data_IF_744729477005
#
_entry.id   IF_744729477005
#
_cell.length_a   1.000
_cell.length_b   1.000
_cell.length_c   1.000
_cell.angle_alpha   90.00
_cell.angle_beta   90.00
_cell.angle_gamma   90.00
#
_symmetry.space_group_name_H-M   'P 1'
#
loop_
_entity.id
_entity.type
_entity.pdbx_description
1 polymer ?
#
# COMPACT_ATOMS: atom_id res chain seq x y z
N UNK A 1 13.70 -8.76 3.76
CA UNK A 1 12.61 -9.71 3.31
C UNK A 1 12.91 -10.69 2.80
N UNK A 2 12.23 -12.16 3.14
CA UNK A 2 12.34 -13.38 2.57
C UNK A 2 11.02 -14.01 1.79
N UNK A 3 10.95 -14.26 0.68
CA UNK A 3 10.04 -14.10 -0.12
C UNK A 3 10.60 -15.77 -1.32
N UNK A 4 9.96 -16.77 -0.99
CA UNK A 4 10.28 -18.29 -1.68
C UNK A 4 11.85 -18.57 -1.22
N UNK A 5 12.37 -18.59 -0.13
CA UNK A 5 13.96 -18.66 0.60
C UNK A 5 15.01 -17.76 -0.21
N UNK A 6 14.83 -16.42 -1.02
CA UNK A 6 15.12 -15.40 -1.33
C UNK A 6 15.40 -14.39 -0.35
N UNK A 7 16.57 -13.54 -0.14
CA UNK A 7 16.58 -12.47 0.37
C UNK A 7 16.13 -11.54 -0.81
N UNK A 8 15.06 -10.19 -0.52
CA UNK A 8 14.60 -9.60 -1.48
C UNK A 8 14.57 -7.93 -0.58
N UNK A 9 14.90 -7.17 -1.30
CA UNK A 9 14.21 -5.80 -0.58
C UNK A 9 12.76 -5.45 -0.56
N UNK A 10 12.02 -4.88 0.49
CA UNK A 10 11.18 -4.17 0.39
C UNK A 10 10.71 -3.64 -0.48
N UNK A 11 11.56 -2.83 -0.93
CA UNK A 11 12.04 -1.70 -2.03
C UNK A 11 10.92 -2.34 -3.67
N UNK A 12 11.95 -3.66 -3.74
CA UNK A 12 11.89 -4.68 -4.91
C UNK A 12 10.43 -5.03 -4.64
N UNK A 13 9.77 -5.62 -3.88
CA UNK A 13 8.67 -6.32 -3.10
C UNK A 13 7.38 -4.88 -3.79
N UNK A 14 7.59 -3.86 -3.19
CA UNK A 14 6.63 -2.59 -3.22
C UNK A 14 6.70 -1.80 -4.85
N UNK A 15 7.80 -2.10 -5.28
CA UNK A 15 8.03 -1.37 -6.39
C UNK A 15 7.75 0.30 -6.55
N UNK A 16 7.01 0.73 -7.71
CA UNK A 16 6.77 2.66 -7.62
C UNK A 16 5.24 2.44 -7.63
N UNK A 17 4.61 1.37 -6.90
CA UNK A 17 3.04 1.66 -7.06
C UNK A 17 2.71 2.36 -5.46
N UNK A 18 1.76 2.88 -5.17
CA UNK A 18 0.79 2.82 -3.85
C UNK A 18 1.50 1.30 -3.29
N UNK A 19 1.40 1.62 -1.81
CA UNK A 19 1.73 0.16 -0.91
C UNK A 19 0.42 -0.09 0.00
N UNK A 20 0.52 -1.22 0.28
CA UNK A 20 -0.62 -0.84 2.09
C UNK A 20 0.17 -2.16 2.36
N UNK A 21 0.86 -1.70 3.79
CA UNK A 21 1.57 -2.85 4.71
C UNK A 21 0.53 -2.71 6.10
N UNK A 22 0.14 -4.17 6.32
CA UNK A 22 -0.80 -4.32 7.17
C UNK A 22 -0.42 -5.44 7.63
N UNK A 23 -0.88 -5.70 9.22
CA UNK A 23 -0.73 -6.48 10.13
C UNK A 23 -2.01 -7.60 10.49
N UNK A 24 -2.94 -6.64 10.17
CA UNK A 24 -4.68 -7.65 9.91
C UNK A 24 -4.73 -7.99 8.38
N UNK A 25 -6.05 -8.62 8.20
CA UNK A 25 -6.70 -8.80 7.50
C UNK A 25 -7.46 -7.68 7.04
N UNK A 26 -7.28 -6.77 5.52
CA UNK A 26 -7.93 -5.56 5.17
C UNK A 26 -9.46 -5.94 5.15
N UNK A 27 -10.17 -4.97 5.55
CA UNK A 27 -12.06 -5.17 5.54
C UNK A 27 -12.27 -5.15 4.17
N UNK A 28 -13.64 -5.35 3.51
CA UNK A 28 -13.45 -5.36 2.30
C UNK A 28 -13.52 -3.94 1.76
N UNK A 29 -14.46 -3.49 2.14
CA UNK A 29 -14.12 -1.55 1.91
C UNK A 29 -13.23 -1.26 1.59
N UNK A 30 -11.72 -1.81 2.77
CA UNK A 30 -10.46 -1.06 2.48
C UNK A 30 -9.80 -1.88 1.39
N UNK A 31 -10.06 -3.09 1.39
CA UNK A 31 -9.43 -4.29 -0.16
C UNK A 31 -10.09 -3.02 -1.27
N UNK A 32 -11.39 -2.86 -1.39
CA UNK A 32 -11.58 -2.16 -2.51
C UNK A 32 -11.40 -1.29 -2.80
N UNK A 33 -10.75 -0.37 -1.58
CA UNK A 33 -10.09 1.28 -1.47
C UNK A 33 -8.54 1.08 -1.99
N UNK A 34 -8.28 -0.29 -1.76
CA UNK A 34 -6.72 -0.32 -2.08
C UNK A 34 -6.76 -0.61 -3.30
N UNK A 35 -7.51 -1.51 -4.03
CA UNK A 35 -7.39 -1.97 -5.35
C UNK A 35 -7.54 -0.43 -6.13
N UNK A 36 -8.56 -0.05 -5.60
CA UNK A 36 -9.01 1.52 -6.84
C UNK A 36 -7.68 2.62 -6.55
N UNK A 37 -7.33 1.93 -5.73
CA UNK A 37 -5.73 3.21 -5.46
C UNK A 37 -4.54 2.35 -6.61
N UNK A 38 -4.97 1.05 -6.88
CA UNK A 38 -3.58 0.45 -7.30
C UNK A 38 -2.37 -0.06 -6.97
N UNK A 39 -3.17 0.22 -5.52
CA UNK A 39 -1.57 -0.22 -4.57
C UNK A 39 -1.70 -1.74 -4.37
N UNK A 40 -0.72 -1.77 -3.67
CA UNK A 40 0.28 -3.38 -3.58
C UNK A 40 0.14 -3.82 -2.03
N UNK A 41 -0.91 -4.50 -2.13
CA UNK A 41 -1.02 -5.47 -0.49
C UNK A 41 -0.06 -5.95 -0.21
N UNK A 42 0.77 -6.03 0.79
CA UNK A 42 1.29 -6.78 1.71
C UNK A 42 1.16 -7.18 2.94
N UNK A 43 0.90 -8.11 3.00
CA UNK A 43 0.58 -8.85 4.89
C UNK A 43 2.09 -8.56 5.54
N UNK A 44 2.47 -8.15 6.03
CA UNK A 44 3.23 -8.18 7.29
C UNK A 44 4.11 -9.76 7.58
N UNK A 45 2.76 -10.75 8.32
CA UNK A 45 3.20 -12.29 8.33
C UNK A 45 3.45 -12.58 7.19
N UNK A 46 3.30 -12.42 6.20
CA UNK A 46 3.97 -13.23 4.69
C UNK A 46 5.30 -12.59 4.79
N UNK A 47 6.21 -11.13 5.06
CA UNK A 47 6.84 -10.80 4.30
C UNK A 47 8.69 -11.49 4.64
N UNK A 48 8.71 -12.23 5.68
CA UNK A 48 9.53 -12.74 5.59
C UNK A 48 10.50 -12.16 6.18
N UNK A 49 10.50 -10.85 6.80
CA UNK A 49 11.22 -10.24 7.68
C UNK A 49 11.19 -10.31 9.10
N UNK A 50 12.05 -10.24 9.64
CA UNK A 50 12.49 -10.86 11.52
C UNK A 50 11.29 -10.28 12.29
N UNK A 51 9.83 -9.76 11.97
CA UNK A 51 8.93 -9.31 12.64
C UNK A 51 9.34 -7.78 12.94
N UNK A 52 10.20 -6.85 12.18
CA UNK A 52 10.36 -5.97 11.88
C UNK A 52 9.39 -5.35 11.47
N UNK A 53 8.84 -5.16 10.48
CA UNK A 53 7.58 -4.76 9.79
C UNK A 53 6.54 -4.29 11.23
N UNK A 54 6.16 -5.73 11.64
CA UNK A 54 4.96 -6.15 12.65
C UNK A 54 5.11 -5.15 13.71
N UNK A 55 6.81 -5.06 14.44
CA UNK A 55 7.40 -4.16 15.54
C UNK A 55 7.09 -2.72 14.96
N UNK A 56 7.45 -2.36 13.98
CA UNK A 56 7.09 -0.88 13.29
C UNK A 56 5.41 0.01 13.58
N UNK A 57 4.89 -1.48 12.57
CA UNK A 57 3.49 -0.78 12.48
C UNK A 57 2.71 -0.91 14.01
N UNK A 58 3.27 -1.96 15.34
CA UNK A 58 2.88 -1.41 16.52
C UNK A 58 3.30 -0.36 17.42
N UNK A 59 4.46 0.15 17.22
CA UNK A 59 5.20 1.04 17.79
C UNK A 59 4.38 2.46 16.94
N UNK A 60 3.93 1.98 15.73
CA UNK A 60 3.32 3.33 15.07
C UNK A 60 1.87 3.63 15.76
N UNK A 61 1.29 2.19 16.95
CA UNK A 61 -0.29 2.82 16.78
C UNK A 61 -1.29 2.15 15.99
N UNK A 62 -0.38 1.35 14.54
CA UNK A 62 -1.13 0.79 13.68
C UNK A 62 -1.45 -0.32 13.09
N UNK A 63 -2.75 -0.77 12.37
CA UNK A 63 -3.07 -1.98 11.86
C UNK A 63 -2.23 -2.16 10.60
N UNK A 64 -2.60 -0.83 9.51
CA UNK A 64 -1.71 -1.08 8.66
C UNK A 64 -1.79 0.59 8.09
N UNK A 65 -0.42 0.86 7.08
CA UNK A 65 -0.06 1.81 6.70
C UNK A 65 0.04 1.87 5.15
N UNK A 66 -0.45 3.09 4.76
CA UNK A 66 -0.68 3.41 3.18
C UNK A 66 0.68 3.73 2.76
N UNK A 67 1.61 3.58 2.08
CA UNK A 67 2.81 4.50 1.54
C UNK A 67 2.66 4.77 -0.07
N UNK A 68 3.34 6.00 0.32
CA UNK A 68 3.48 6.37 -1.36
C UNK A 68 4.67 5.81 -2.34
N UNK A 69 4.88 5.86 -2.99
CA UNK A 69 5.68 5.06 -4.06
C UNK A 69 7.50 5.59 -3.87
N UNK A 70 7.41 6.73 -2.78
CA UNK A 70 8.51 7.23 -2.36
C UNK A 70 8.73 6.93 -0.93
N UNK A 71 8.05 5.73 -0.28
CA UNK A 71 8.05 4.84 0.76
C UNK A 71 8.17 5.83 2.33
N UNK A 72 7.34 7.38 1.85
CA UNK A 72 6.54 8.70 3.12
C UNK A 72 5.07 7.33 2.91
N UNK A 73 4.84 7.07 4.47
CA UNK A 73 3.61 7.38 5.44
C UNK A 73 2.15 8.59 4.49
N UNK A 74 1.58 7.68 3.85
CA UNK A 74 0.20 8.76 3.29
C UNK A 74 -0.82 8.58 4.64
N UNK A 75 -1.15 7.54 5.43
CA UNK A 75 -1.91 7.35 5.95
C UNK A 75 -2.05 5.93 6.67
N UNK A 76 -2.70 6.03 7.86
CA UNK A 76 -2.97 4.92 8.77
C UNK A 76 -4.25 4.42 8.68
N UNK A 77 -4.18 3.21 9.19
CA UNK A 77 -5.53 2.37 9.72
C UNK A 77 -5.12 2.02 11.90
N UNK A 78 -5.60 3.02 12.38
CA UNK A 78 -5.29 3.25 13.88
C UNK A 78 -5.36 1.97 14.11
N UNK A 79 -4.77 1.49 16.05
CA UNK A 79 -4.87 -0.11 16.06
C UNK A 79 -6.15 0.03 16.44
N UNK A 80 -7.16 -1.13 16.12
CA UNK A 80 -8.59 -1.51 16.36
C UNK A 80 -9.28 -0.66 15.48
N UNK A 81 -8.62 0.16 14.37
CA UNK A 81 -9.72 0.92 13.17
C UNK A 81 -10.29 -0.04 12.21
N UNK A 82 -11.12 0.54 11.23
CA UNK A 82 -11.43 0.14 10.35
C UNK A 82 -11.21 0.65 8.94
N UNK A 83 -10.86 1.56 8.31
CA UNK A 83 -10.38 2.35 7.75
C UNK A 83 -9.04 3.61 7.83
N UNK A 84 -8.96 4.16 6.80
CA UNK A 84 -7.12 5.47 7.09
C UNK A 84 -8.48 6.71 7.13
N UNK A 85 -7.75 7.28 8.41
CA UNK A 85 -8.13 8.50 9.21
C UNK A 85 -8.35 9.85 8.21
N UNK A 86 -7.08 9.90 7.39
CA UNK A 86 -6.87 10.79 6.70
C UNK A 86 -7.83 11.04 5.30
N UNK A 87 -8.49 10.39 4.76
CA UNK A 87 -8.87 10.01 3.35
C UNK A 87 -9.22 11.17 2.37
N UNK A 88 -10.24 12.14 3.58
CA UNK A 88 -10.41 12.99 2.95
C UNK A 88 -10.05 14.31 2.49
N UNK A 89 -8.05 14.00 3.00
CA UNK A 89 -7.23 14.98 2.80
C UNK A 89 -6.66 15.16 1.74
N UNK A 90 -6.43 13.49 1.44
CA UNK A 90 -5.29 12.92 0.12
C UNK A 90 -6.36 12.39 -1.35
N UNK A 91 -7.12 11.98 -0.90
CA UNK A 91 -7.73 11.38 -1.85
C UNK A 91 -8.12 12.37 -2.97
N UNK A 92 -8.76 13.31 -2.88
CA UNK A 92 -8.73 14.55 -4.23
C UNK A 92 -7.00 14.51 -4.74
N UNK A 93 -6.52 14.22 -4.17
CA UNK A 93 -4.99 14.68 -4.75
C UNK A 93 -4.96 13.53 -6.12
N UNK A 94 -5.26 12.30 -5.15
CA UNK A 94 -5.15 10.95 -6.34
C UNK A 94 -6.06 11.33 -7.59
N UNK A 95 -6.98 11.95 -7.42
CA UNK A 95 -7.96 11.98 -8.89
C UNK A 95 -7.21 12.98 -9.34
N UNK A 96 -6.29 14.30 -8.91
CA UNK A 96 -5.88 14.84 -9.84
C UNK A 96 -4.51 14.17 -10.86
N UNK A 97 -3.93 13.42 -9.94
CA UNK A 97 -2.72 12.78 -10.89
C UNK A 97 -2.97 11.91 -11.50
N UNK A 98 -4.56 10.87 -12.00
CA UNK A 98 -4.89 10.42 -12.66
C UNK A 98 -4.73 10.45 -14.11
N UNK A 99 -3.49 10.80 -14.75
CA UNK A 99 -3.07 10.47 -16.65
C UNK A 99 -3.72 10.00 -16.91
N UNK A 100 -4.47 10.09 -17.84
CA UNK A 100 -5.06 8.83 -18.62
C UNK A 100 -4.09 8.32 -19.28
N UNK A 101 -3.86 6.79 -19.33
CA UNK A 101 -3.09 6.18 -19.73
C UNK A 101 -2.88 6.69 -21.58
N UNK A 102 -1.64 6.93 -22.12
CA UNK A 102 -2.08 7.06 -23.59
C UNK A 102 -2.43 5.73 -24.29
N UNK A 103 -3.71 6.62 -25.37
CA UNK A 103 -4.24 5.69 -25.73
C UNK A 103 -2.79 5.40 -27.09
N UNK A 104 -3.05 4.34 -27.24
CA UNK A 104 -2.23 3.72 -28.29
C UNK A 104 -2.99 3.87 -29.36
N UNK A 105 -2.63 5.07 -30.12
CA UNK A 105 -3.08 4.99 -31.58
C UNK A 105 -3.28 3.74 -32.48
N UNK A 106 -4.30 3.14 -32.64
CA UNK A 106 -4.06 2.33 -33.86
C UNK A 106 -3.61 2.94 -35.43
N UNK A 107 -2.58 2.28 -35.78
CA UNK A 107 -1.88 2.90 -36.83
C UNK A 107 -2.65 2.72 -37.90
N UNK A 108 -3.05 4.08 -38.43
CA UNK A 108 -3.82 3.59 -39.90
C UNK A 108 -2.87 3.28 -40.80
N UNK A 109 -3.46 2.13 -41.93
CA UNK A 109 -2.94 1.90 -42.72
C UNK A 109 -3.22 2.19 -43.80
#
# INVERSE_FOLDING_TARGET
MTLDGRRVRLDDVLGDSLAVLTAAPLTPALRALTEGLGARTLQVSEAGDDGTLAHWLRTGGADAALLRPDRVVLDVVPAGGTDFTGSAAWAPLLCTTRRPAPTLRPGSR
#
